data_IF_739091975354
#
_entry.id   IF_739091975354
#
_cell.length_a   1.000
_cell.length_b   1.000
_cell.length_c   1.000
_cell.angle_alpha   90.00
_cell.angle_beta   90.00
_cell.angle_gamma   90.00
#
_symmetry.space_group_name_H-M   'P 1'
#
loop_
_entity.id
_entity.type
_entity.pdbx_description
1 polymer ?
#
# COMPACT_ATOMS: atom_id res chain seq x y z
N UNK A 1 -9.34 3.11 -14.49
CA UNK A 1 -8.78 2.24 -15.04
C UNK A 1 -8.11 1.65 -13.44
N UNK A 2 -8.26 0.37 -13.26
CA UNK A 2 -7.85 -0.40 -11.86
C UNK A 2 -5.70 -0.66 -11.86
N UNK A 3 -5.28 -0.23 -11.29
CA UNK A 3 -4.09 -0.95 -10.89
C UNK A 3 -3.89 -1.51 -9.23
N UNK A 4 -2.87 -2.09 -9.32
CA UNK A 4 -2.09 -2.80 -8.20
C UNK A 4 -1.03 -2.95 -8.06
N UNK A 5 -0.51 -3.09 -6.63
CA UNK A 5 0.94 -3.31 -6.19
C UNK A 5 1.35 -4.38 -6.42
N UNK A 6 2.51 -5.06 -6.73
CA UNK A 6 2.76 -6.40 -6.85
C UNK A 6 4.44 -6.68 -6.25
N UNK A 7 4.58 -7.69 -5.70
CA UNK A 7 5.46 -7.94 -4.48
C UNK A 7 6.66 -7.64 -5.99
N UNK A 8 7.87 -7.23 -6.21
CA UNK A 8 8.80 -7.59 -7.39
C UNK A 8 9.86 -8.44 -7.21
N UNK A 9 10.06 -8.86 -6.22
CA UNK A 9 10.78 -10.26 -5.80
C UNK A 9 9.55 -11.60 -6.00
N UNK A 10 8.19 -11.10 -6.32
CA UNK A 10 7.55 -12.35 -6.89
C UNK A 10 6.94 -12.29 -8.00
N UNK A 11 6.17 -11.12 -8.49
CA UNK A 11 5.60 -11.13 -9.77
C UNK A 11 7.04 -9.95 -10.90
N UNK A 12 8.18 -9.97 -10.35
CA UNK A 12 8.81 -9.66 -11.70
C UNK A 12 10.08 -10.06 -11.41
N UNK A 13 9.87 -11.66 -11.55
CA UNK A 13 11.30 -12.37 -11.19
C UNK A 13 12.38 -12.61 -12.85
N UNK A 14 11.06 -12.32 -13.43
CA UNK A 14 11.53 -13.27 -14.73
C UNK A 14 10.79 -12.07 -16.17
N UNK A 15 11.38 -11.98 -17.61
CA UNK A 15 10.85 -11.01 -18.47
C UNK A 15 9.44 -11.81 -18.75
N UNK A 16 9.21 -13.07 -18.59
CA UNK A 16 7.52 -13.47 -19.14
C UNK A 16 6.43 -12.88 -18.18
N UNK A 17 6.79 -13.04 -16.70
CA UNK A 17 6.41 -12.87 -15.36
C UNK A 17 5.87 -11.61 -15.57
N UNK A 18 7.30 -10.55 -15.53
CA UNK A 18 7.04 -9.27 -15.55
C UNK A 18 5.99 -8.58 -16.36
N UNK A 19 6.61 -8.91 -18.13
CA UNK A 19 5.53 -8.49 -18.84
C UNK A 19 4.01 -8.77 -18.63
N UNK A 20 3.70 -9.98 -18.18
CA UNK A 20 2.22 -10.53 -17.42
C UNK A 20 1.68 -9.37 -16.59
N UNK A 21 2.42 -9.20 -15.87
CA UNK A 21 2.53 -8.16 -14.17
C UNK A 21 1.79 -6.67 -14.90
N UNK A 22 3.15 -6.72 -15.35
CA UNK A 22 2.37 -4.73 -16.28
C UNK A 22 1.47 -5.09 -17.01
N UNK A 23 1.01 -5.77 -18.22
CA UNK A 23 0.02 -5.59 -18.86
C UNK A 23 -1.45 -6.15 -18.05
N UNK A 24 -1.06 -6.94 -16.97
CA UNK A 24 -2.46 -6.48 -16.01
C UNK A 24 -2.35 -5.55 -14.72
N UNK A 25 -1.62 -4.58 -15.27
CA UNK A 25 -2.13 -3.06 -14.49
C UNK A 25 -1.55 -3.39 -12.71
N UNK A 26 -0.33 -3.81 -12.49
CA UNK A 26 0.47 -4.06 -11.29
C UNK A 26 1.79 -3.35 -11.37
N UNK A 27 1.87 -2.66 -10.36
CA UNK A 27 3.13 -1.74 -10.50
C UNK A 27 4.24 -2.51 -9.81
N UNK A 28 5.44 -2.58 -9.95
CA UNK A 28 6.77 -3.61 -8.92
C UNK A 28 7.37 -2.77 -8.18
N UNK A 29 6.57 -3.16 -6.94
CA UNK A 29 6.98 -2.99 -5.45
C UNK A 29 8.16 -3.54 -4.64
N UNK A 30 8.89 -3.00 -4.32
CA UNK A 30 10.05 -3.32 -3.41
C UNK A 30 9.63 -3.27 -1.83
N UNK A 31 9.94 -4.86 -1.53
CA UNK A 31 9.63 -4.65 0.10
C UNK A 31 10.97 -5.00 0.82
N UNK A 32 10.98 -3.96 1.87
CA UNK A 32 12.43 -3.75 3.03
C UNK A 32 13.39 -5.06 2.98
N UNK A 33 12.46 -6.41 3.34
CA UNK A 33 13.01 -7.26 3.86
C UNK A 33 13.86 -8.53 2.54
N UNK A 34 13.40 -7.86 1.23
CA UNK A 34 14.30 -8.62 -0.19
C UNK A 34 15.05 -7.75 -0.45
N UNK A 35 14.86 -6.35 -0.12
CA UNK A 35 15.85 -5.75 -1.24
C UNK A 35 15.75 -3.89 -0.40
N UNK A 36 16.71 -3.74 -0.84
CA UNK A 36 17.33 -2.67 -0.18
C UNK A 36 16.63 -1.23 -1.06
N UNK A 37 15.91 -1.58 -2.12
CA UNK A 37 15.29 -0.49 -2.60
C UNK A 37 13.35 -0.11 -2.28
N UNK A 38 13.25 -0.82 -1.42
CA UNK A 38 12.19 -1.50 -0.31
C UNK A 38 11.59 -0.02 0.51
N UNK A 39 11.01 -0.14 0.85
CA UNK A 39 10.27 1.27 1.93
C UNK A 39 9.13 2.53 1.08
N UNK A 40 9.10 3.09 2.45
CA UNK A 40 7.94 4.30 1.69
C UNK A 40 8.30 4.90 0.72
N UNK A 41 9.53 5.34 0.37
CA UNK A 41 10.17 6.44 -1.00
C UNK A 41 10.24 5.63 -2.07
N UNK A 42 9.66 4.50 -2.65
CA UNK A 42 10.33 3.64 -3.54
C UNK A 42 9.71 4.60 -5.20
N UNK A 43 10.17 4.04 -5.87
CA UNK A 43 9.81 4.74 -7.04
C UNK A 43 8.20 4.79 -7.55
N UNK A 44 7.90 3.45 -7.51
CA UNK A 44 6.48 2.72 -7.13
C UNK A 44 5.68 3.49 -6.50
N UNK A 45 5.90 3.85 -5.63
CA UNK A 45 4.76 4.87 -4.63
C UNK A 45 4.70 5.95 -5.24
N UNK A 46 5.40 6.56 -5.94
CA UNK A 46 5.54 8.40 -6.79
C UNK A 46 4.54 7.70 -7.88
N UNK A 47 4.82 6.73 -8.79
CA UNK A 47 3.74 6.49 -9.67
C UNK A 47 2.29 6.05 -8.90
N UNK A 48 2.22 5.31 -8.13
CA UNK A 48 0.87 4.83 -7.74
C UNK A 48 0.36 6.35 -7.12
N UNK A 49 0.91 7.31 -6.25
CA UNK A 49 0.33 8.75 -6.01
C UNK A 49 -0.41 9.32 -7.60
N UNK A 50 0.59 9.21 -8.56
CA UNK A 50 0.56 9.98 -9.52
C UNK A 50 -0.95 9.17 -10.29
N UNK A 51 -0.95 8.26 -10.71
CA UNK A 51 -1.79 7.59 -10.86
C UNK A 51 -3.55 7.84 -10.05
N UNK A 52 -3.41 7.79 -8.67
CA UNK A 52 -4.52 8.50 -8.14
C UNK A 52 -4.54 10.13 -8.58
N UNK A 53 -3.62 10.64 -8.64
CA UNK A 53 -3.89 12.74 -8.48
C UNK A 53 -4.57 12.88 -10.09
N UNK A 54 -4.94 13.93 -9.86
CA UNK A 54 -5.32 14.72 -10.96
C UNK A 54 -4.45 15.12 -12.05
N UNK A 55 -4.35 15.55 -13.29
CA UNK A 55 -3.42 15.85 -13.78
C UNK A 55 -2.97 17.03 -13.95
N UNK A 56 -3.19 18.03 -12.29
CA UNK A 56 -2.60 18.91 -11.67
C UNK A 56 -1.34 19.78 -11.57
N UNK A 57 -1.06 20.53 -12.06
CA UNK A 57 0.45 20.94 -11.86
C UNK A 57 1.21 21.17 -10.22
N UNK A 58 0.23 21.18 -9.47
CA UNK A 58 0.22 21.27 -8.03
C UNK A 58 0.46 19.37 -7.39
N UNK A 59 0.03 18.75 -7.93
CA UNK A 59 -0.08 17.27 -7.87
C UNK A 59 1.57 16.96 -7.93
N UNK A 60 2.40 17.60 -8.10
CA UNK A 60 3.81 17.41 -8.63
C UNK A 60 5.01 17.71 -7.53
N UNK A 61 4.79 17.95 -6.46
CA UNK A 61 5.22 18.58 -5.56
C UNK A 61 5.03 17.16 -4.21
N UNK A 62 5.97 15.67 -4.87
CA UNK A 62 6.01 14.75 -3.74
C UNK A 62 7.27 14.88 -2.95
N UNK A 63 6.97 14.52 -1.65
CA UNK A 63 8.31 14.01 -0.66
C UNK A 63 9.58 13.45 -1.29
N UNK A 64 9.12 13.07 -2.28
CA UNK A 64 10.32 11.66 -3.26
C UNK A 64 10.92 13.13 -4.30
N UNK A 65 10.31 13.44 -4.88
CA UNK A 65 10.45 14.51 -5.85
C UNK A 65 11.98 15.85 -5.41
N UNK A 66 12.76 15.60 -4.77
CA UNK A 66 13.58 16.50 -3.91
C UNK A 66 14.94 15.85 -4.23
N UNK A 67 15.23 15.34 -4.58
CA UNK A 67 16.51 14.75 -4.85
C UNK A 67 17.13 15.70 -5.61
N UNK A 68 16.32 15.88 -6.77
CA UNK A 68 17.35 16.58 -8.25
C UNK A 68 16.06 17.97 -8.64
N UNK A 69 15.31 18.72 -7.68
CA UNK A 69 14.07 19.28 -8.41
C UNK A 69 14.26 20.70 -7.57
N UNK A 70 15.58 21.37 -8.13
CA UNK A 70 15.73 23.11 -7.37
C UNK A 70 15.96 24.15 -8.44
N UNK A 71 14.34 23.85 -8.95
CA UNK A 71 14.08 24.54 -10.28
C UNK A 71 12.18 25.52 -9.61
N UNK A 72 12.77 27.03 -9.36
CA UNK A 72 11.65 27.10 -8.67
C UNK A 72 10.51 27.43 -9.82
N UNK A 73 9.26 27.47 -9.64
CA UNK A 73 7.75 27.57 -11.15
C UNK A 73 8.39 28.54 -11.59
N UNK A 74 9.37 27.62 -12.90
CA UNK A 74 9.33 28.46 -14.10
C UNK A 74 8.26 28.65 -14.87
N UNK A 75 7.83 29.78 -15.47
CA UNK A 75 6.85 29.94 -16.94
C UNK A 75 6.68 28.31 -18.13
N UNK A 76 7.90 28.01 -17.68
CA UNK A 76 8.27 27.01 -18.64
C UNK A 76 6.66 25.81 -18.89
N UNK A 77 6.51 25.54 -20.17
CA UNK A 77 5.63 24.09 -20.62
C UNK A 77 6.25 23.27 -19.67
N UNK A 78 4.94 22.44 -18.89
CA UNK A 78 5.10 21.47 -17.81
C UNK A 78 6.31 19.96 -18.56
N UNK A 79 7.39 19.88 -17.92
CA UNK A 79 8.42 18.80 -18.79
C UNK A 79 7.69 17.80 -19.07
N UNK A 80 8.09 16.95 -20.08
CA UNK A 80 6.48 15.62 -20.39
C UNK A 80 7.42 14.47 -19.21
N UNK A 81 6.22 14.19 -18.35
CA UNK A 81 6.41 13.06 -17.33
C UNK A 81 7.19 11.61 -18.45
N UNK A 82 8.10 11.19 -17.45
CA UNK A 82 9.06 10.07 -18.59
C UNK A 82 8.73 8.66 -18.50
N UNK A 83 8.09 8.37 -20.12
CA UNK A 83 7.81 7.55 -20.07
C UNK A 83 7.93 6.09 -19.81
N UNK A 84 9.14 6.34 -19.01
CA UNK A 84 9.46 5.21 -18.18
C UNK A 84 9.54 5.57 -16.65
N UNK A 85 10.03 4.44 -16.04
CA UNK A 85 10.63 4.63 -14.63
C UNK A 85 11.41 3.26 -13.95
N UNK A 86 12.95 3.53 -13.37
CA UNK A 86 13.75 2.36 -12.56
C UNK A 86 13.37 2.60 -11.42
N UNK A 87 12.71 0.68 -10.80
CA UNK A 87 13.03 0.66 -9.18
C UNK A 87 14.48 0.28 -8.81
N UNK A 88 15.04 0.21 -9.08
CA UNK A 88 16.81 -0.29 -8.48
C UNK A 88 17.84 0.61 -9.16
N UNK A 89 17.32 1.46 -10.30
CA UNK A 89 18.58 1.95 -11.24
C UNK A 89 18.85 1.02 -12.67
N UNK A 90 18.11 -0.15 -12.67
CA UNK A 90 19.07 -0.92 -13.52
C UNK A 90 17.84 -1.44 -14.40
N UNK A 91 16.13 -1.71 -13.83
CA UNK A 91 15.51 -2.15 -14.57
C UNK A 91 14.43 -1.11 -15.22
N UNK A 92 13.88 -1.05 -15.99
CA UNK A 92 12.93 -0.28 -17.00
C UNK A 92 11.35 -0.96 -17.01
N UNK A 93 10.66 0.16 -16.54
CA UNK A 93 9.12 -0.03 -16.79
C UNK A 93 8.53 1.31 -17.12
N UNK A 94 7.17 0.78 -17.70
CA UNK A 94 6.24 1.68 -18.42
C UNK A 94 5.90 2.77 -17.33
N UNK A 95 5.99 3.81 -16.71
CA UNK A 95 5.58 4.76 -16.26
C UNK A 95 4.19 5.41 -16.89
N UNK A 96 3.02 4.31 -16.23
CA UNK A 96 1.35 4.95 -16.50
C UNK A 96 1.09 5.94 -16.46
N UNK A 97 1.23 6.31 -15.41
CA UNK A 97 1.15 7.67 -15.02
C UNK A 97 1.45 8.86 -16.13
N UNK A 98 2.25 9.00 -16.79
CA UNK A 98 2.71 9.81 -18.13
C UNK A 98 1.85 9.88 -18.96
N UNK A 99 0.85 8.79 -19.06
CA UNK A 99 -0.34 8.96 -19.99
C UNK A 99 -1.73 9.67 -19.36
N UNK A 100 -1.86 10.77 -19.77
CA UNK A 100 -3.30 11.52 -19.48
C UNK A 100 -4.72 10.44 -18.82
N UNK A 101 -5.04 9.16 -19.78
CA UNK A 101 -5.91 8.57 -19.36
C UNK A 101 -5.95 7.87 -18.08
N UNK A 102 -4.15 7.48 -17.62
CA UNK A 102 -4.36 6.70 -16.70
C UNK A 102 -4.36 7.49 -15.17
N UNK A 103 -4.66 9.12 -15.39
CA UNK A 103 -4.90 9.64 -13.84
C UNK A 103 -6.32 9.17 -13.38
N UNK A 104 -6.64 9.91 -11.83
CA UNK A 104 -7.58 9.59 -11.69
C UNK A 104 -8.24 8.11 -11.74
N UNK A 105 -7.22 7.22 -11.79
CA UNK A 105 -6.87 5.63 -11.31
C UNK A 105 -7.82 5.07 -10.02
N UNK A 106 -7.99 4.02 -9.88
CA UNK A 106 -8.42 3.13 -8.85
C UNK A 106 -6.82 2.41 -8.23
N UNK A 107 -6.84 2.11 -6.99
CA UNK A 107 -5.56 1.40 -6.86
C UNK A 107 -6.47 0.79 -5.24
N UNK A 108 -5.73 -1.22 -5.84
CA UNK A 108 -6.38 -2.10 -5.00
C UNK A 108 -4.94 -2.28 -4.59
N UNK A 109 -4.71 -1.83 -2.40
CA UNK A 109 -3.78 -2.58 -1.63
C UNK A 109 -4.09 -3.38 -0.70
N UNK A 110 -3.09 -4.48 -0.65
CA UNK A 110 -2.99 -5.44 0.61
C UNK A 110 -1.79 -4.60 1.86
N UNK A 111 -2.33 -3.69 2.56
CA UNK A 111 -1.78 -2.85 3.77
C UNK A 111 -0.94 -3.53 4.55
N UNK A 112 -1.03 -5.08 4.96
CA UNK A 112 -0.61 -5.99 5.75
C UNK A 112 1.43 -6.53 4.94
N UNK A 113 1.44 -6.44 3.23
CA UNK A 113 1.95 -6.68 2.90
C UNK A 113 2.67 -8.03 3.04
N UNK A 114 2.17 -9.28 4.09
CA UNK A 114 2.26 -10.82 3.74
C UNK A 114 1.06 -11.10 3.64
N UNK A 115 1.10 -12.21 3.11
CA UNK A 115 -0.04 -13.56 3.57
C UNK A 115 -0.09 -14.03 5.22
N UNK A 116 -1.03 -13.21 5.93
CA UNK A 116 -1.50 -13.58 7.40
C UNK A 116 -2.69 -14.63 7.44
N UNK A 117 -2.82 -15.45 8.07
CA UNK A 117 -3.17 -16.24 8.38
C UNK A 117 -3.80 -16.38 9.86
N UNK A 118 -4.71 -15.92 10.15
CA UNK A 118 -4.74 -15.75 11.74
C UNK A 118 -5.34 -16.92 11.73
N UNK A 119 -5.97 -17.64 12.91
CA UNK A 119 -7.26 -18.44 13.41
C UNK A 119 -8.81 -17.77 13.84
N UNK A 120 -8.53 -16.58 14.20
CA UNK A 120 -9.01 -15.91 14.48
C UNK A 120 -10.01 -14.64 13.37
N UNK A 121 -8.92 -15.26 12.49
CA UNK A 121 -9.20 -13.94 11.01
C UNK A 121 -9.04 -12.48 11.67
N UNK A 122 -8.21 -12.07 12.56
CA UNK A 122 -7.87 -10.85 13.17
C UNK A 122 -6.69 -10.27 12.29
N UNK A 123 -6.84 -8.99 12.56
CA UNK A 123 -6.05 -8.13 11.18
C UNK A 123 -4.77 -7.70 11.95
N UNK A 124 -3.36 -7.68 11.52
CA UNK A 124 -2.02 -7.48 11.58
C UNK A 124 -1.95 -5.46 11.72
N UNK A 125 -1.32 -4.86 12.02
CA UNK A 125 -0.83 -3.93 11.27
C UNK A 125 -0.59 -3.50 9.93
N UNK A 126 -1.13 -2.43 9.98
CA UNK A 126 -0.68 -1.90 8.33
C UNK A 126 0.32 -0.99 7.87
N UNK A 127 1.04 -1.34 6.88
CA UNK A 127 2.27 -0.80 6.36
C UNK A 127 1.87 0.90 5.98
N UNK A 128 2.85 2.04 6.44
CA UNK A 128 2.81 3.20 6.16
C UNK A 128 2.57 3.74 4.45
N UNK A 129 2.74 2.67 3.40
CA UNK A 129 2.12 3.13 1.88
C UNK A 129 1.30 3.56 1.88
N UNK A 130 -0.09 3.00 2.64
CA UNK A 130 -1.32 3.50 2.79
C UNK A 130 -1.60 4.51 2.64
N UNK A 131 -0.84 5.18 3.97
CA UNK A 131 -0.74 6.80 4.44
C UNK A 131 -0.15 7.70 3.43
N UNK A 132 0.36 7.42 2.73
CA UNK A 132 1.13 8.36 1.14
C UNK A 132 0.22 8.78 0.54
N UNK A 133 -0.59 7.03 -0.39
CA UNK A 133 -1.63 7.28 -0.89
C UNK A 133 -2.80 8.03 -0.39
N UNK A 134 -3.15 8.27 1.10
CA UNK A 134 -4.02 9.05 1.14
C UNK A 134 -4.08 10.73 1.21
N UNK A 135 -2.83 10.62 1.71
CA UNK A 135 -1.91 11.87 2.39
C UNK A 135 -1.67 13.32 1.17
N UNK A 136 -0.67 12.19 -0.06
CA UNK A 136 -0.17 13.02 -1.18
C UNK A 136 -0.78 13.34 -2.22
N UNK A 137 -2.10 12.16 -2.44
CA UNK A 137 -2.85 12.28 -3.94
C UNK A 137 -3.90 13.58 -3.58
N UNK A 138 -4.14 14.15 -5.00
CA UNK A 138 -4.28 15.47 -5.31
C UNK A 138 -5.34 15.28 -6.52
N UNK A 139 -6.78 15.00 -6.16
CA UNK A 139 -7.41 15.41 -5.13
C UNK A 139 -7.60 14.18 -4.46
N UNK A 140 -8.12 13.95 -3.30
CA UNK A 140 -8.11 12.92 -2.47
C UNK A 140 -9.12 11.96 -3.14
N UNK A 141 -7.97 10.87 -2.75
CA UNK A 141 -8.57 9.31 -3.71
C UNK A 141 -9.45 8.42 -2.47
N UNK A 142 -10.91 8.48 -3.57
CA UNK A 142 -12.48 7.61 -2.48
C UNK A 142 -11.58 6.54 -1.82
N UNK A 143 -11.84 6.50 -0.47
CA UNK A 143 -11.36 5.07 0.33
C UNK A 143 -12.78 4.51 0.66
N UNK A 144 -12.29 2.94 0.10
CA UNK A 144 -13.32 1.86 -0.42
C UNK A 144 -12.56 0.63 0.76
N UNK A 145 -12.74 0.64 2.18
CA UNK A 145 -12.49 -0.81 2.83
C UNK A 145 -13.05 -2.14 2.56
N UNK A 146 -11.98 -3.34 2.23
CA UNK A 146 -12.27 -4.63 1.83
C UNK A 146 -11.96 -5.30 3.09
N UNK A 147 -13.01 -6.37 3.67
CA UNK A 147 -12.53 -7.50 4.26
C UNK A 147 -12.49 -9.10 3.56
N UNK A 148 -11.40 -9.84 3.13
CA UNK A 148 -11.44 -10.67 2.33
C UNK A 148 -11.10 -12.22 3.33
N UNK A 149 -12.25 -12.92 3.16
CA UNK A 149 -12.21 -14.11 4.35
C UNK A 149 -12.40 -15.45 3.58
N UNK A 150 -11.84 -16.64 3.88
CA UNK A 150 -11.78 -17.39 3.78
C UNK A 150 -10.66 -18.24 2.32
N UNK A 151 -9.70 -17.34 1.89
CA UNK A 151 -9.07 -17.60 1.24
C UNK A 151 -7.94 -18.84 1.65
N UNK A 152 -7.86 -18.60 3.09
CA UNK A 152 -7.03 -19.11 3.94
C UNK A 152 -7.37 -21.17 3.96
N UNK A 153 -8.82 -21.10 3.95
CA UNK A 153 -9.43 -22.59 3.72
C UNK A 153 -8.83 -23.16 2.42
N UNK A 154 -8.92 -22.14 1.40
CA UNK A 154 -8.40 -22.76 -0.34
C UNK A 154 -7.00 -23.25 0.09
N UNK A 155 -6.75 -21.85 0.06
CA UNK A 155 -4.91 -22.17 -0.14
C UNK A 155 -3.98 -21.86 1.44
N UNK A 156 -4.15 -22.90 2.16
CA UNK A 156 -4.12 -22.91 3.61
C UNK A 156 -2.53 -22.92 3.43
N UNK A 157 -1.20 -22.26 4.70
CA UNK A 157 0.09 -21.91 4.74
C UNK A 157 0.47 -23.44 5.02
N UNK A 158 0.11 -23.89 5.85
CA UNK A 158 0.07 -25.34 6.27
C UNK A 158 0.10 -26.72 5.21
N UNK A 159 -0.43 -26.04 4.02
CA UNK A 159 -1.05 -27.08 3.18
C UNK A 159 0.19 -28.50 2.97
N UNK A 160 -0.10 -29.49 3.05
CA UNK A 160 0.85 -30.68 2.16
C UNK A 160 0.79 -30.50 0.52
N UNK A 161 1.45 -31.67 0.08
CA UNK A 161 1.56 -32.13 -1.00
C UNK A 161 0.03 -32.69 -1.97
N UNK A 162 -0.50 -32.49 -3.11
CA UNK A 162 0.26 -31.10 -3.91
C UNK A 162 -0.78 -29.29 -2.97
N UNK A 163 1.05 -28.86 -3.14
CA UNK A 163 0.83 -27.48 -2.72
C UNK A 163 -0.22 -26.63 -3.34
N UNK A 164 -0.18 -26.52 -5.12
CA UNK A 164 -0.58 -25.59 -5.55
C UNK A 164 -1.62 -26.03 -6.41
N UNK A 165 -2.67 -26.89 -5.87
CA UNK A 165 -4.21 -26.93 -5.90
C UNK A 165 -4.97 -26.59 -5.00
N UNK A 166 -5.44 -25.35 -5.21
CA UNK A 166 -6.69 -24.97 -4.31
C UNK A 166 -7.68 -26.48 -3.99
N UNK A 167 -7.95 -26.41 -2.22
CA UNK A 167 -9.04 -26.81 -2.09
C UNK A 167 -10.42 -26.61 -2.42
N UNK A 168 -11.32 -27.06 -3.26
CA UNK A 168 -12.82 -27.26 -3.41
C UNK A 168 -13.33 -27.53 -2.48
N UNK A 169 -14.53 -26.62 -2.27
CA UNK A 169 -16.14 -26.74 -1.52
C UNK A 169 -15.64 -25.81 -0.12
N UNK A 170 -15.01 -24.88 -0.53
CA UNK A 170 -14.62 -23.39 0.64
C UNK A 170 -15.38 -22.50 0.22
N UNK A 171 -15.74 -21.70 0.96
CA UNK A 171 -16.44 -20.41 1.31
C UNK A 171 -15.32 -19.49 1.26
N UNK A 172 -15.34 -18.38 -0.21
CA UNK A 172 -14.98 -16.95 0.14
C UNK A 172 -16.04 -15.81 0.62
N UNK A 173 -15.87 -15.06 1.68
CA UNK A 173 -16.68 -14.30 1.86
C UNK A 173 -15.89 -12.67 1.78
N UNK A 174 -16.46 -12.09 0.74
CA UNK A 174 -16.12 -10.49 0.69
C UNK A 174 -16.78 -9.72 0.83
N UNK A 175 -16.07 -9.35 1.80
CA UNK A 175 -17.06 -7.78 2.31
C UNK A 175 -16.62 -6.23 1.98
N UNK A 176 -17.31 -5.48 1.34
CA UNK A 176 -17.07 -4.40 0.47
C UNK A 176 -17.63 -3.33 1.39
N UNK A 177 -17.13 -2.14 2.34
CA UNK A 177 -17.87 -1.47 2.85
C UNK A 177 -18.41 -0.04 2.01
N UNK A 178 -19.00 0.68 2.39
CA UNK A 178 -19.71 1.88 1.52
C UNK A 178 -18.36 2.66 1.10
N UNK A 179 -18.47 3.52 0.15
CA UNK A 179 -17.51 4.36 -0.58
C UNK A 179 -17.44 5.60 0.38
N UNK A 180 -16.70 5.68 1.20
CA UNK A 180 -16.41 6.88 2.34
C UNK A 180 -15.98 8.00 1.93
N UNK A 181 -16.18 9.45 2.33
CA UNK A 181 -15.55 10.77 2.26
C UNK A 181 -14.05 10.86 2.87
N UNK A 182 -13.39 10.79 2.11
CA UNK A 182 -12.40 10.58 2.54
C UNK A 182 -11.64 12.21 3.64
N UNK A 183 -12.47 13.28 3.20
CA UNK A 183 -12.34 13.90 4.47
C UNK A 183 -13.18 14.24 5.75
N UNK A 184 -14.56 13.12 5.35
CA UNK A 184 -14.90 12.89 6.63
C UNK A 184 -13.98 11.78 7.55
N UNK A 185 -13.16 10.84 6.78
CA UNK A 185 -12.38 9.95 7.81
C UNK A 185 -10.67 10.41 8.09
N UNK A 186 -10.60 11.15 6.95
CA UNK A 186 -8.88 11.49 6.90
C UNK A 186 -8.84 12.63 7.17
N UNK A 187 -9.50 13.79 7.40
CA UNK A 187 -9.27 15.07 7.28
C UNK A 187 -9.03 15.89 8.20
N UNK A 188 -8.90 15.64 9.00
CA UNK A 188 -7.83 16.16 10.00
C UNK A 188 -6.58 15.90 9.83
N UNK A 189 -5.74 14.59 9.55
CA UNK A 189 -5.00 14.27 9.13
C UNK A 189 -4.55 14.89 7.88
N UNK A 190 -5.22 15.09 6.73
CA UNK A 190 -4.82 15.21 5.69
C UNK A 190 -4.57 16.96 5.69
N UNK A 191 -5.33 18.11 6.36
CA UNK A 191 -5.44 19.18 6.85
C UNK A 191 -4.27 19.92 7.26
N UNK A 192 -3.87 18.84 8.34
CA UNK A 192 -2.78 19.17 8.83
C UNK A 192 -1.09 18.39 7.72
N UNK A 193 -1.13 17.20 7.28
CA UNK A 193 -0.49 17.53 6.13
C UNK A 193 -0.48 18.23 5.15
N UNK A 194 -1.50 19.31 4.84
CA UNK A 194 -1.07 20.41 4.05
C UNK A 194 -0.58 21.79 4.39
N UNK A 195 -0.72 21.58 5.84
CA UNK A 195 -0.10 22.61 6.91
C UNK A 195 1.23 22.07 6.58
N UNK A 196 1.80 20.89 6.97
CA UNK A 196 3.39 20.78 6.84
C UNK A 196 4.14 20.67 5.64
N UNK A 197 3.10 20.30 4.42
CA UNK A 197 3.60 21.20 3.19
C UNK A 197 3.49 22.20 2.87
N UNK A 198 2.94 23.60 2.99
CA UNK A 198 2.88 24.49 3.15
C UNK A 198 3.78 25.12 3.77
N UNK A 199 4.71 24.35 4.62
CA UNK A 199 6.08 24.89 5.47
C UNK A 199 7.44 24.89 4.30
N UNK A 200 6.89 24.09 3.30
CA UNK A 200 7.98 23.50 2.12
C UNK A 200 9.28 23.33 1.97
N UNK A 201 9.64 22.21 3.15
CA UNK A 201 10.85 21.68 3.83
C UNK A 201 10.32 19.97 3.37
N UNK A 202 11.11 19.35 2.08
CA UNK A 202 10.83 17.54 2.06
C UNK A 202 11.21 16.87 3.08
N UNK A 203 12.58 17.47 3.60
CA UNK A 203 13.21 16.72 4.80
C UNK A 203 12.03 16.59 6.07
N UNK A 204 11.05 17.75 6.53
CA UNK A 204 10.30 17.45 7.21
C UNK A 204 9.41 16.83 7.16
N UNK A 205 8.55 16.73 5.67
CA UNK A 205 7.59 15.84 5.18
C UNK A 205 8.09 14.42 5.25
N UNK A 206 9.64 14.47 4.82
CA UNK A 206 9.67 12.76 5.03
C UNK A 206 10.38 12.15 6.35
N UNK A 207 11.00 12.85 7.67
CA UNK A 207 11.42 12.42 8.59
C UNK A 207 10.63 13.03 9.97
N UNK A 208 10.18 13.88 9.88
CA UNK A 208 10.00 14.78 11.24
C UNK A 208 8.94 13.81 11.55
N UNK A 209 8.62 14.18 13.50
CA UNK A 209 7.90 13.28 14.00
C UNK A 209 6.55 13.68 13.99
N UNK A 210 6.04 14.63 13.73
CA UNK A 210 4.73 15.09 12.67
C UNK A 210 4.14 14.24 11.60
N UNK A 211 5.20 14.17 10.73
CA UNK A 211 5.12 13.46 9.38
C UNK A 211 4.82 11.83 9.75
N UNK A 212 5.52 11.32 10.59
CA UNK A 212 5.58 9.41 11.32
C UNK A 212 4.37 9.62 11.97
N UNK A 213 3.67 10.37 12.68
CA UNK A 213 2.27 10.65 13.38
C UNK A 213 1.13 10.57 12.69
N UNK A 214 1.25 11.35 11.78
CA UNK A 214 0.31 11.29 10.77
C UNK A 214 0.13 10.14 9.75
N UNK A 215 1.41 9.41 9.31
CA UNK A 215 1.19 8.52 8.72
C UNK A 215 0.91 7.00 9.48
N UNK A 216 0.86 6.76 10.99
CA UNK A 216 0.86 6.11 11.77
C UNK A 216 -0.44 6.39 12.24
N UNK A 217 -1.57 7.38 12.31
CA UNK A 217 -2.97 7.61 12.52
C UNK A 217 -3.46 7.20 11.25
N UNK A 218 -3.00 7.58 10.16
CA UNK A 218 -3.80 6.89 8.68
C UNK A 218 -3.80 6.05 8.45
N UNK A 219 -2.40 4.93 8.86
CA UNK A 219 -2.60 3.53 8.60
C UNK A 219 -3.76 2.50 9.54
N UNK A 220 -3.16 3.09 10.87
CA UNK A 220 -4.12 2.80 11.63
C UNK A 220 -5.62 2.72 11.40
N UNK A 221 -6.18 3.94 11.23
CA UNK A 221 -8.04 4.23 10.54
C UNK A 221 -8.03 3.56 9.73
N UNK A 222 -7.22 3.47 8.43
CA UNK A 222 -7.38 2.32 7.42
C UNK A 222 -7.87 0.85 7.80
N UNK A 223 -7.12 0.36 9.26
CA UNK A 223 -7.30 -0.57 9.58
C UNK A 223 -8.45 -1.06 10.51
N UNK A 224 -8.84 0.55 11.05
CA UNK A 224 -10.16 0.32 11.71
C UNK A 224 -11.24 0.17 10.79
N UNK A 225 -11.55 0.80 9.84
CA UNK A 225 -12.44 0.80 9.03
C UNK A 225 -12.53 -0.79 8.14
N UNK A 226 -11.72 -1.54 8.01
CA UNK A 226 -11.46 -2.78 7.64
C UNK A 226 -12.02 -3.55 9.01
N UNK A 227 -11.58 -3.45 10.13
CA UNK A 227 -12.02 -4.21 11.08
C UNK A 227 -13.28 -3.76 11.43
N UNK A 228 -14.25 -2.70 11.21
CA UNK A 228 -15.40 -2.96 11.31
C UNK A 228 -16.26 -3.92 10.31
N UNK A 229 -15.84 -4.10 9.07
CA UNK A 229 -16.56 -4.89 8.02
C UNK A 229 -15.68 -6.18 8.31
N UNK A 230 -14.79 -7.07 9.33
CA UNK A 230 -14.35 -8.19 9.55
C UNK A 230 -15.88 -8.07 11.06
N UNK A 231 -15.71 -7.33 11.39
CA UNK A 231 -16.99 -6.97 12.96
C UNK A 231 -18.58 -7.61 12.43
N UNK A 232 -18.96 -6.95 10.97
CA UNK A 232 -20.09 -6.93 10.10
C UNK A 232 -20.39 -8.24 9.89
N UNK A 233 -19.50 -9.29 9.84
CA UNK A 233 -19.53 -10.26 9.68
C UNK A 233 -19.74 -11.75 10.72
N UNK A 234 -19.69 -11.07 11.81
CA UNK A 234 -19.82 -11.84 13.22
C UNK A 234 -18.51 -12.55 13.91
N UNK A 235 -17.27 -11.63 13.06
CA UNK A 235 -16.03 -11.50 13.72
C UNK A 235 -16.29 -11.02 15.34
N UNK A 236 -15.54 -11.30 16.35
CA UNK A 236 -15.48 -10.59 17.83
C UNK A 236 -14.79 -9.69 17.36
N UNK A 237 -15.16 -8.35 18.11
CA UNK A 237 -14.17 -7.44 18.09
C UNK A 237 -12.52 -7.37 18.63
N UNK A 238 -11.64 -6.94 18.37
CA UNK A 238 -10.25 -7.16 18.97
C UNK A 238 -10.78 -6.40 19.89
N UNK A 239 -10.39 -6.63 21.43
CA UNK A 239 -10.73 -6.37 22.72
C UNK A 239 -9.18 -5.71 22.71
N UNK A 240 -7.71 -6.22 22.24
CA UNK A 240 -6.60 -5.47 22.62
C UNK A 240 -6.05 -4.69 20.95
N UNK A 241 -5.63 -3.68 21.09
CA UNK A 241 -5.34 -2.63 20.10
C UNK A 241 -3.99 -3.06 20.05
N UNK A 242 -3.12 -4.17 20.77
CA UNK A 242 -1.69 -4.25 19.97
C UNK A 242 -1.84 -4.13 18.82
N UNK A 243 -2.44 -5.23 18.17
CA UNK A 243 -2.53 -6.23 17.29
C UNK A 243 -1.91 -5.05 15.84
N UNK A 244 -2.75 -3.74 15.79
CA UNK A 244 -3.15 -2.19 15.04
C UNK A 244 -1.19 -1.78 15.39
N UNK A 245 -0.40 -2.48 16.05
CA UNK A 245 0.90 -1.32 16.32
C UNK A 245 1.93 -2.34 15.63
N UNK A 246 2.77 -1.64 15.08
CA UNK A 246 4.22 -2.00 14.17
C UNK A 246 5.03 -2.95 15.58
N UNK A 247 5.41 -2.23 16.56
CA UNK A 247 5.83 -2.94 17.84
C UNK A 247 5.40 -4.43 18.55
N UNK A 248 3.82 -4.49 18.37
CA UNK A 248 3.84 -5.64 18.83
C UNK A 248 4.25 -7.03 17.68
N UNK A 249 4.37 -6.42 16.59
CA UNK A 249 4.52 -7.66 15.65
C UNK A 249 6.51 -7.84 15.38
N UNK A 250 7.17 -6.61 16.24
CA UNK A 250 8.28 -6.63 16.29
C UNK A 250 9.03 -8.07 17.11
N UNK A 251 7.86 -8.77 17.59
CA UNK A 251 8.35 -9.90 18.44
C UNK A 251 8.46 -11.51 16.98
N UNK A 252 7.84 -11.17 16.33
CA UNK A 252 8.03 -12.20 15.11
C UNK A 252 9.41 -12.25 14.75
N UNK A 253 9.71 -13.94 14.26
CA UNK A 253 11.15 -14.39 13.88
C UNK A 253 11.43 -13.75 12.81
N UNK A 254 12.82 -13.47 12.39
CA UNK A 254 13.14 -13.25 11.35
C UNK A 254 13.52 -14.35 9.91
N UNK A 255 12.06 -14.52 9.89
CA UNK A 255 12.01 -15.90 9.10
C UNK A 255 10.51 -15.55 7.70
N UNK A 256 11.11 -16.66 6.91
CA UNK A 256 9.89 -16.62 5.37
C UNK A 256 8.84 -16.85 5.86
N UNK A 257 8.67 -18.74 6.78
CA UNK A 257 7.36 -19.12 7.09
C UNK A 257 7.26 -19.07 8.32
N UNK A 258 6.48 -18.86 9.55
CA UNK A 258 6.49 -18.88 10.79
C UNK A 258 4.98 -18.84 11.32
N UNK A 259 5.43 -19.86 12.47
CA UNK A 259 3.88 -19.52 13.40
C UNK A 259 4.28 -17.98 14.15
N UNK A 260 3.15 -16.99 14.24
CA UNK A 260 3.36 -15.95 14.61
C UNK A 260 3.29 -15.78 16.24
N UNK A 261 4.22 -15.63 16.91
CA UNK A 261 4.35 -16.06 18.43
C UNK A 261 3.31 -14.86 19.28
N UNK A 262 2.67 -13.88 18.61
CA UNK A 262 1.63 -12.53 18.44
C UNK A 262 0.21 -13.39 18.57
N UNK A 263 -0.60 -13.96 17.77
CA UNK A 263 -1.57 -14.51 17.65
C UNK A 263 -1.88 -15.82 17.08
N UNK A 264 -0.67 -16.77 16.77
CA UNK A 264 -0.65 -18.09 16.77
C UNK A 264 -0.91 -18.10 14.70
N UNK A 265 -0.67 -16.46 14.52
CA UNK A 265 -1.17 -16.96 12.91
C UNK A 265 0.06 -17.51 11.84
N UNK A 266 -0.25 -18.05 10.77
CA UNK A 266 0.74 -18.96 9.62
C UNK A 266 0.58 -17.23 8.73
N UNK A 267 1.71 -16.78 8.85
CA UNK A 267 2.58 -15.96 8.24
C UNK A 267 3.90 -16.34 7.48
N UNK A 268 3.41 -16.18 5.97
CA UNK A 268 4.56 -15.82 4.82
C UNK A 268 5.07 -14.83 4.58
N UNK A 269 5.93 -14.48 4.84
CA UNK A 269 6.50 -12.82 3.99
C UNK A 269 7.36 -14.20 3.01
N UNK A 270 6.65 -13.86 1.85
CA UNK A 270 7.10 -14.50 0.08
C UNK A 270 8.39 -13.87 -0.20
#
# INVERSE_FOLDING_TARGET
MRWGLGAHDICFKNKATSTFFTLGQVLPTHRLWHSPYGGLYQPTMTQAIKLLSGPSPSSWSTASDSALATVPPSPAPPVPEPLFFSTNGVDNFTAPAAFSVNRNAWLHVFPEACCHQSPDSGLRYFKWGVSRLILESDPAPEFIPMFVHGTQHIMAEDRGFPRFLPRIGNKVRIVIGEPTDVDQVFGHQRAAWKKLVEKGDPELLRDSPEARELRVSVAKRVRDEVEKLRESIGFPAEEDGTAALAETWAKDPHKKKYKSPVDGSLVNRH
#
